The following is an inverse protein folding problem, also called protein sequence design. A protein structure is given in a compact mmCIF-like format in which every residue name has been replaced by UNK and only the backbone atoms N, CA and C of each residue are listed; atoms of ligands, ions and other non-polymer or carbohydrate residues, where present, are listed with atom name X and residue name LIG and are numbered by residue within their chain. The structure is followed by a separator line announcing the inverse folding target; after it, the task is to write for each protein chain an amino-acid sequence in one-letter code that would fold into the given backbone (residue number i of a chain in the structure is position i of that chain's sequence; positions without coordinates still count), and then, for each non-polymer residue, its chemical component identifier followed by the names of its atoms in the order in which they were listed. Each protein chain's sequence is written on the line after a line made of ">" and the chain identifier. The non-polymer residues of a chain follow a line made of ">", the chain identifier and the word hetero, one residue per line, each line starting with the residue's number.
data_IF_689187756448
#
_entry.id   IF_689187756448
#
_cell.length_a   1.000
_cell.length_b   1.000
_cell.length_c   1.000
_cell.angle_alpha   90.00
_cell.angle_beta   90.00
_cell.angle_gamma   90.00
#
_symmetry.space_group_name_H-M   'P 1'
#
loop_
_entity.id
_entity.type
_entity.pdbx_description
1 polymer ?
#
# COMPACT_ATOMS: atom_id res chain seq x y z
N UNK A 1 34.95 23.14 -58.58
CA UNK A 1 33.71 23.11 -58.05
C UNK A 1 33.72 22.01 -56.85
N UNK A 2 34.44 21.14 -56.78
CA UNK A 2 34.83 20.03 -55.44
C UNK A 2 35.29 20.99 -54.34
N UNK A 3 36.00 21.80 -54.25
CA UNK A 3 37.01 22.61 -53.61
C UNK A 3 36.15 23.44 -52.63
N UNK A 4 34.99 23.89 -52.99
CA UNK A 4 34.06 24.57 -52.46
C UNK A 4 32.89 23.48 -51.42
N UNK A 5 32.76 22.72 -51.89
CA UNK A 5 31.84 21.76 -50.91
C UNK A 5 32.95 20.92 -50.15
N UNK A 6 34.17 20.72 -50.29
CA UNK A 6 34.79 20.05 -49.01
C UNK A 6 34.76 21.43 -48.32
N UNK A 7 35.91 22.85 -48.39
CA UNK A 7 35.55 23.84 -47.88
C UNK A 7 34.23 23.88 -46.81
N UNK A 8 32.76 24.10 -47.65
CA UNK A 8 31.48 23.71 -46.44
C UNK A 8 31.25 22.73 -45.64
N UNK A 9 31.46 21.51 -46.12
CA UNK A 9 31.84 20.31 -45.17
C UNK A 9 32.70 20.17 -44.11
N UNK A 10 33.72 21.09 -43.84
CA UNK A 10 34.93 21.30 -43.41
C UNK A 10 34.51 22.69 -42.55
N UNK A 11 33.93 23.15 -43.16
CA UNK A 11 33.19 24.61 -42.12
C UNK A 11 32.01 23.76 -41.22
N UNK A 12 30.91 23.50 -41.61
CA UNK A 12 30.22 22.79 -41.29
C UNK A 12 30.51 22.23 -40.16
N UNK A 13 31.16 21.00 -40.08
CA UNK A 13 32.14 20.26 -39.15
C UNK A 13 32.71 20.83 -38.08
N UNK A 14 33.35 21.66 -38.25
CA UNK A 14 34.39 23.20 -37.53
C UNK A 14 33.31 23.35 -36.88
N UNK A 15 31.91 24.42 -37.23
CA UNK A 15 30.54 24.36 -36.65
C UNK A 15 29.85 23.50 -35.55
N UNK A 16 29.66 22.27 -36.10
CA UNK A 16 29.27 21.35 -35.40
C UNK A 16 30.17 20.81 -33.32
N UNK A 17 31.24 21.11 -33.98
CA UNK A 17 32.27 20.87 -32.84
C UNK A 17 31.97 22.10 -31.82
N UNK A 18 31.75 23.49 -32.27
CA UNK A 18 32.05 24.31 -31.30
C UNK A 18 30.28 24.22 -30.85
N UNK A 19 29.52 24.01 -31.46
CA UNK A 19 28.00 23.77 -30.65
C UNK A 19 28.12 22.83 -29.93
N UNK A 20 28.51 22.78 -28.95
CA UNK A 20 28.73 21.22 -27.88
C UNK A 20 27.38 20.89 -27.57
N UNK A 21 27.09 19.83 -28.50
CA UNK A 21 25.78 19.10 -28.05
C UNK A 21 26.03 18.70 -26.75
N UNK A 22 25.09 19.10 -26.32
CA UNK A 22 24.87 18.87 -24.40
C UNK A 22 24.24 17.59 -24.57
N UNK A 23 25.21 16.66 -24.51
CA UNK A 23 24.22 15.40 -24.12
C UNK A 23 23.64 14.94 -23.00
N UNK A 24 22.78 15.27 -23.00
CA UNK A 24 21.73 15.06 -22.03
C UNK A 24 21.29 13.60 -21.63
N UNK A 25 22.17 13.07 -21.09
CA UNK A 25 22.05 11.41 -20.34
C UNK A 25 20.94 11.13 -20.00
N UNK A 26 20.38 10.60 -20.19
CA UNK A 26 19.03 10.29 -19.01
C UNK A 26 19.48 8.42 -18.99
N UNK A 27 19.19 8.56 -17.81
CA UNK A 27 19.51 6.71 -16.92
C UNK A 27 18.38 6.45 -16.31
N UNK A 28 17.54 5.20 -16.18
CA UNK A 28 16.72 4.45 -15.35
C UNK A 28 17.42 3.58 -14.45
N UNK A 29 16.74 3.59 -13.37
CA UNK A 29 17.21 3.32 -11.68
C UNK A 29 16.06 2.51 -11.10
N UNK A 30 15.95 1.25 -11.08
CA UNK A 30 14.97 0.56 -10.29
C UNK A 30 15.41 0.03 -8.99
N UNK A 31 14.59 0.47 -7.93
CA UNK A 31 15.72 -0.62 -6.41
C UNK A 31 14.06 -0.51 -5.89
N UNK A 32 14.53 -1.26 -4.83
CA UNK A 32 13.36 -2.42 -4.21
C UNK A 32 13.58 -0.94 -2.77
N UNK A 33 11.84 -0.84 -1.94
CA UNK A 33 11.89 -0.09 -0.79
C UNK A 33 12.60 -0.67 0.22
N UNK A 34 13.90 0.65 0.52
CA UNK A 34 14.54 0.23 2.35
C UNK A 34 15.98 0.12 1.64
N UNK A 35 16.50 -0.09 -0.20
CA UNK A 35 17.35 -0.31 -0.08
C UNK A 35 18.54 0.93 -0.57
N UNK A 36 19.54 1.05 -0.95
CA UNK A 36 19.99 2.26 -1.31
C UNK A 36 20.47 2.57 -2.92
N UNK A 37 20.13 3.77 -3.21
CA UNK A 37 20.30 3.89 -4.60
C UNK A 37 21.84 4.75 -4.96
N UNK A 38 22.45 4.51 -5.57
CA UNK A 38 23.72 5.73 -6.03
C UNK A 38 23.37 6.02 -7.42
N UNK A 39 23.30 7.75 -7.51
CA UNK A 39 23.39 7.94 -8.83
C UNK A 39 24.68 8.65 -9.12
N UNK A 40 24.74 7.98 -9.82
CA UNK A 40 26.42 8.18 -10.40
C UNK A 40 26.40 9.29 -11.63
N UNK A 41 27.06 10.36 -11.58
CA UNK A 41 26.95 11.51 -12.55
C UNK A 41 28.16 10.88 -13.44
N UNK A 42 29.39 10.21 -13.14
CA UNK A 42 30.42 9.85 -14.13
C UNK A 42 31.46 10.56 -14.33
N UNK A 43 31.80 11.93 -13.40
CA UNK A 43 32.57 12.84 -13.62
C UNK A 43 33.82 12.14 -12.83
N UNK A 44 34.91 12.06 -13.63
CA UNK A 44 36.01 11.45 -13.17
C UNK A 44 36.86 12.58 -12.45
N UNK A 45 37.03 13.57 -12.66
CA UNK A 45 37.65 15.16 -11.52
C UNK A 45 36.84 16.25 -11.69
N UNK A 46 36.48 16.03 -10.59
CA UNK A 46 36.42 18.07 -10.32
C UNK A 46 36.82 18.75 -9.55
N UNK A 47 37.03 20.10 -10.13
CA UNK A 47 38.19 21.03 -9.81
C UNK A 47 37.37 21.99 -8.11
N UNK A 48 38.47 22.81 -7.88
CA UNK A 48 37.38 23.45 -6.14
C UNK A 48 36.79 23.96 -6.85
N UNK A 49 36.76 25.04 -7.43
CA UNK A 49 35.31 26.23 -8.17
C UNK A 49 33.98 25.42 -8.50
N UNK A 50 34.22 24.40 -8.85
CA UNK A 50 32.77 23.43 -9.35
C UNK A 50 31.86 23.67 -8.28
N UNK A 51 30.69 23.44 -8.88
CA UNK A 51 29.69 23.37 -7.52
C UNK A 51 28.64 22.61 -8.47
N UNK A 52 28.32 21.38 -7.92
CA UNK A 52 27.32 20.40 -7.93
C UNK A 52 25.52 20.82 -7.68
N UNK A 53 25.38 20.53 -8.37
CA UNK A 53 23.44 20.56 -7.79
C UNK A 53 22.91 19.81 -7.98
N UNK A 54 22.28 18.85 -7.21
CA UNK A 54 20.93 17.54 -7.43
C UNK A 54 19.64 18.72 -7.19
N UNK A 55 18.83 17.97 -8.24
CA UNK A 55 17.26 18.45 -8.07
C UNK A 55 16.72 17.32 -8.58
N UNK A 56 15.75 17.29 -7.89
CA UNK A 56 14.46 16.05 -7.72
C UNK A 56 13.14 17.13 -8.34
N UNK A 57 12.48 16.89 -9.50
CA UNK A 57 11.76 17.45 -9.85
C UNK A 57 12.45 18.63 -10.20
N UNK A 58 11.58 19.62 -9.99
CA UNK A 58 11.96 21.18 -9.66
C UNK A 58 12.78 22.13 -8.48
N UNK A 59 12.59 21.03 -7.25
CA UNK A 59 13.44 21.14 -6.18
C UNK A 59 14.82 20.66 -6.34
N UNK A 60 15.85 21.85 -5.65
CA UNK A 60 17.26 21.44 -4.77
C UNK A 60 17.48 20.84 -3.53
N UNK A 61 17.83 19.29 -4.01
CA UNK A 61 17.64 18.34 -2.93
C UNK A 61 18.93 18.59 -2.35
N UNK A 62 20.30 18.75 -3.16
CA UNK A 62 21.25 18.53 -2.55
C UNK A 62 22.25 19.49 -3.24
N UNK A 63 23.34 20.29 -2.63
CA UNK A 63 24.60 21.16 -2.97
C UNK A 63 25.93 20.70 -1.97
N UNK A 64 27.05 20.81 -3.22
CA UNK A 64 28.29 20.52 -3.11
C UNK A 64 29.00 21.58 -3.26
N UNK A 65 29.88 22.11 -2.99
CA UNK A 65 30.44 23.00 -3.24
C UNK A 65 31.94 22.79 -2.59
N UNK A 66 32.87 22.36 -3.70
CA UNK A 66 34.43 21.09 -3.54
C UNK A 66 35.10 22.16 -2.73
N UNK A 67 35.07 23.81 -2.83
CA UNK A 67 36.06 24.30 -1.68
C UNK A 67 35.70 24.39 -0.57
N UNK A 68 34.68 24.68 -0.06
CA UNK A 68 34.19 24.40 0.90
C UNK A 68 34.15 23.18 1.54
N UNK A 69 33.84 22.39 0.86
CA UNK A 69 33.40 20.60 1.37
C UNK A 69 31.86 20.77 2.59
N UNK A 70 30.90 21.80 2.34
CA UNK A 70 29.66 22.21 2.35
C UNK A 70 28.51 21.06 1.81
N UNK A 71 28.12 20.25 2.16
CA UNK A 71 27.04 19.83 1.13
C UNK A 71 25.54 20.40 2.52
N UNK A 72 24.67 21.01 1.72
CA UNK A 72 23.48 21.98 2.17
C UNK A 72 22.38 20.72 1.46
N UNK A 73 21.36 20.03 2.22
CA UNK A 73 20.41 19.51 1.89
C UNK A 73 19.37 20.70 1.92
N UNK A 74 18.86 21.05 1.62
CA UNK A 74 17.82 21.90 1.10
C UNK A 74 16.03 21.07 1.20
N UNK A 75 15.97 19.69 0.97
CA UNK A 75 14.88 19.34 1.17
C UNK A 75 14.91 17.88 2.41
N UNK A 76 13.70 18.58 3.25
CA UNK A 76 13.55 17.73 4.83
C UNK A 76 13.10 16.48 4.41
N UNK A 77 12.40 15.68 3.31
CA UNK A 77 12.17 14.72 2.50
C UNK A 77 13.56 13.52 2.57
N UNK A 78 14.67 14.12 2.67
CA UNK A 78 15.75 13.37 2.32
C UNK A 78 16.51 13.76 4.00
N UNK A 79 16.25 14.34 4.62
CA UNK A 79 16.64 14.62 5.64
C UNK A 79 17.80 13.56 6.10
N UNK A 80 19.56 13.19 6.58
CA UNK A 80 19.92 12.41 6.97
C UNK A 80 19.99 11.24 6.17
N UNK A 81 19.74 11.25 4.77
CA UNK A 81 19.66 9.91 3.69
C UNK A 81 20.51 10.00 2.56
N UNK A 82 20.99 11.24 2.48
CA UNK A 82 21.66 11.57 1.22
C UNK A 82 23.07 11.68 1.30
N UNK A 83 23.68 11.31 1.16
CA UNK A 83 25.48 11.40 0.94
C UNK A 83 26.13 11.64 -0.77
N UNK A 84 26.95 13.05 -0.53
CA UNK A 84 27.65 12.83 -1.56
C UNK A 84 29.03 12.70 -1.67
N UNK A 85 29.77 12.09 -2.50
CA UNK A 85 31.07 11.44 -2.95
C UNK A 85 31.71 12.65 -3.24
N UNK A 86 33.05 12.64 -3.30
CA UNK A 86 34.08 13.45 -3.78
C UNK A 86 33.59 13.10 -5.21
N UNK A 87 33.11 12.52 -6.33
CA UNK A 87 32.91 12.74 -7.78
C UNK A 87 31.74 13.08 -7.80
N UNK A 88 31.08 13.76 -6.81
CA UNK A 88 29.28 14.64 -6.62
C UNK A 88 28.42 13.34 -7.10
N UNK A 89 28.77 11.67 -6.91
CA UNK A 89 27.53 11.15 -7.46
C UNK A 89 26.72 11.56 -5.83
N UNK A 90 25.39 11.18 -5.96
CA UNK A 90 24.40 11.07 -4.90
C UNK A 90 24.13 9.65 -4.41
N UNK A 91 24.04 9.22 -3.39
CA UNK A 91 24.08 7.87 -2.75
C UNK A 91 22.30 8.55 -1.47
N UNK A 92 20.95 7.88 -1.98
CA UNK A 92 20.23 8.24 -1.28
C UNK A 92 19.78 6.84 -1.01
N UNK A 93 19.59 6.96 0.94
CA UNK A 93 19.82 5.52 1.70
C UNK A 93 18.49 5.66 2.18
N UNK A 94 17.66 4.25 2.54
CA UNK A 94 16.86 3.68 3.28
C UNK A 94 15.46 4.41 2.27
N UNK A 95 15.75 3.95 0.79
CA UNK A 95 14.60 4.67 -0.02
C UNK A 95 13.12 4.44 0.14
N UNK A 96 12.01 5.09 -0.20
CA UNK A 96 11.11 5.01 0.10
C UNK A 96 10.53 5.10 -1.34
N UNK A 97 8.98 4.71 -1.41
CA UNK A 97 8.18 4.76 -2.69
C UNK A 97 7.87 5.85 -3.10
N UNK A 98 8.44 7.24 -2.28
CA UNK A 98 7.24 8.41 -2.56
C UNK A 98 9.39 8.94 -3.08
N UNK A 99 9.67 8.48 -2.87
CA UNK A 99 11.59 8.86 -3.54
C UNK A 99 11.38 9.25 -4.81
N UNK A 100 10.50 8.13 -5.60
CA UNK A 100 10.56 7.72 -6.88
C UNK A 100 10.24 9.16 -8.06
N UNK A 101 11.16 9.44 -8.69
CA UNK A 101 10.94 10.49 -9.88
C UNK A 101 12.28 10.93 -10.63
N UNK A 102 12.10 11.80 -10.89
CA UNK A 102 13.10 12.83 -11.40
C UNK A 102 14.19 13.39 -11.24
N UNK A 103 15.44 12.63 -11.40
CA UNK A 103 16.90 13.52 -10.03
C UNK A 103 17.76 14.05 -11.80
N UNK A 104 17.95 15.43 -11.19
CA UNK A 104 18.86 15.73 -12.21
C UNK A 104 20.37 16.62 -11.74
N UNK A 105 21.71 15.84 -11.89
CA UNK A 105 22.96 16.30 -11.97
C UNK A 105 23.25 17.67 -12.57
N UNK A 106 23.74 18.58 -11.74
CA UNK A 106 24.37 19.66 -12.87
C UNK A 106 25.60 19.98 -11.75
N UNK A 107 26.87 20.04 -13.01
CA UNK A 107 27.65 20.63 -12.28
C UNK A 107 28.30 22.09 -13.18
N UNK A 108 28.49 23.31 -12.40
CA UNK A 108 28.61 24.24 -12.73
C UNK A 108 29.57 24.90 -12.55
N UNK A 109 30.43 25.15 -13.65
CA UNK A 109 32.00 25.50 -13.17
C UNK A 109 32.80 25.62 -14.83
N UNK A 110 34.06 25.13 -14.87
CA UNK A 110 34.53 25.32 -16.39
C UNK A 110 34.16 24.59 -17.58
N UNK A 111 33.19 23.44 -17.01
CA UNK A 111 32.18 23.14 -18.17
C UNK A 111 30.82 22.48 -17.56
N UNK A 112 29.93 22.60 -18.41
CA UNK A 112 28.73 22.35 -17.75
C UNK A 112 28.32 21.03 -18.43
N UNK A 113 27.55 20.48 -17.15
CA UNK A 113 27.42 18.71 -17.00
C UNK A 113 26.24 18.54 -16.83
N UNK A 114 25.59 18.09 -17.81
CA UNK A 114 24.10 17.63 -16.70
C UNK A 114 23.82 15.94 -17.21
N UNK A 115 23.26 15.33 -16.74
CA UNK A 115 23.03 13.71 -16.41
C UNK A 115 21.40 13.92 -15.52
N UNK A 116 20.71 13.33 -16.47
CA UNK A 116 19.20 12.66 -15.61
C UNK A 116 18.91 11.88 -15.56
N UNK A 117 18.55 11.20 -14.12
CA UNK A 117 18.23 9.85 -13.79
C UNK A 117 16.34 9.81 -13.58
N UNK A 118 16.06 8.88 -13.79
CA UNK A 118 14.40 8.54 -13.50
C UNK A 118 14.60 7.23 -12.56
N UNK A 119 14.35 7.44 -11.49
CA UNK A 119 14.39 6.72 -10.14
C UNK A 119 12.72 6.39 -9.90
N UNK A 120 12.76 4.57 -9.94
CA UNK A 120 11.47 3.98 -9.46
C UNK A 120 11.94 3.04 -7.87
N UNK A 121 11.41 3.44 -7.10
CA UNK A 121 11.64 2.87 -5.91
C UNK A 121 10.08 1.83 -5.79
N UNK A 122 10.47 0.50 -5.73
CA UNK A 122 9.52 -0.72 -6.08
C UNK A 122 9.22 -0.86 -4.38
N UNK A 123 8.04 -1.16 -3.77
CA UNK A 123 7.49 -1.26 -2.57
C UNK A 123 7.76 -3.07 -2.76
N UNK A 124 8.06 -3.52 -1.40
CA UNK A 124 8.90 -4.51 -1.43
C UNK A 124 7.23 -5.64 -0.72
N UNK A 125 7.40 -6.78 -1.27
CA UNK A 125 6.56 -7.52 -1.73
C UNK A 125 5.73 -8.13 -0.29
N UNK A 126 4.79 -8.37 -0.18
CA UNK A 126 3.85 -9.29 1.16
C UNK A 126 4.32 -10.43 0.87
N UNK A 127 4.19 -11.32 1.64
CA UNK A 127 4.49 -12.99 2.03
C UNK A 127 2.76 -13.41 1.53
N UNK A 128 2.52 -13.78 0.27
CA UNK A 128 1.10 -13.84 0.13
C UNK A 128 0.30 -15.15 1.36
N UNK A 129 -0.83 -14.77 1.84
CA UNK A 129 -1.16 -15.81 2.64
C UNK A 129 -2.26 -16.80 2.17
N UNK A 130 -2.53 -17.88 2.27
CA UNK A 130 -3.71 -19.10 1.71
C UNK A 130 -3.98 -19.68 2.56
N UNK A 131 -5.24 -19.55 2.92
CA UNK A 131 -6.71 -19.97 3.39
C UNK A 131 -7.18 -20.83 2.43
N UNK A 132 -7.71 -22.07 3.53
CA UNK A 132 -8.69 -23.09 2.71
C UNK A 132 -10.26 -22.25 3.50
N UNK A 133 -10.97 -23.42 2.33
CA UNK A 133 -12.88 -22.74 2.52
C UNK A 133 -12.96 -24.38 2.05
N UNK A 134 -14.09 -25.16 3.05
CA UNK A 134 -14.82 -26.03 2.62
C UNK A 134 -16.20 -25.01 1.76
N UNK A 135 -16.78 -25.58 0.80
CA UNK A 135 -17.90 -25.06 0.39
C UNK A 135 -19.34 -26.08 1.14
N UNK A 136 -19.93 -25.77 1.93
CA UNK A 136 -21.00 -26.56 2.10
C UNK A 136 -22.04 -26.45 0.84
N UNK A 137 -22.07 -27.03 0.73
CA UNK A 137 -23.35 -27.52 -0.92
C UNK A 137 -24.37 -28.31 0.25
N UNK A 138 -25.73 -27.97 0.51
CA UNK A 138 -26.40 -28.64 1.35
C UNK A 138 -27.60 -29.52 -0.13
N UNK A 139 -27.09 -29.39 -1.29
CA UNK A 139 -27.65 -29.87 -2.37
C UNK A 139 -27.41 -31.20 -2.56
N UNK A 140 -28.18 -31.93 -2.32
CA UNK A 140 -28.70 -33.54 -2.75
C UNK A 140 -27.79 -34.30 -3.57
N UNK A 141 -27.51 -35.71 -3.66
CA UNK A 141 -27.31 -36.89 -3.82
C UNK A 141 -26.06 -37.09 -4.10
N UNK A 142 -24.95 -37.56 -3.87
CA UNK A 142 -24.64 -38.50 -3.74
C UNK A 142 -22.98 -39.07 -4.25
N UNK A 143 -22.60 -37.78 -4.64
CA UNK A 143 -21.12 -37.64 -5.03
C UNK A 143 -20.76 -36.74 -3.52
N UNK A 144 -19.52 -36.89 -2.99
CA UNK A 144 -18.81 -36.57 -1.56
C UNK A 144 -17.98 -35.65 -2.66
N UNK A 145 -18.27 -34.27 -3.00
CA UNK A 145 -17.63 -33.35 -3.74
C UNK A 145 -16.02 -33.67 -2.58
N UNK A 146 -15.30 -34.15 -3.46
CA UNK A 146 -13.98 -33.76 -2.54
C UNK A 146 -13.36 -32.88 -3.02
N UNK A 147 -13.45 -31.42 -2.89
CA UNK A 147 -12.82 -30.49 -3.25
C UNK A 147 -12.75 -29.15 -1.91
N UNK A 148 -11.26 -28.94 -2.27
CA UNK A 148 -11.19 -28.14 -0.92
C UNK A 148 -10.91 -26.48 -2.36
N UNK A 149 -11.07 -25.76 -1.02
CA UNK A 149 -11.77 -24.39 -2.22
C UNK A 149 -10.40 -23.26 -1.21
N UNK A 150 -9.41 -23.02 -2.29
CA UNK A 150 -7.89 -22.52 -1.67
C UNK A 150 -8.57 -21.01 -1.76
N UNK A 151 -7.96 -20.01 -1.26
CA UNK A 151 -7.81 -18.40 -1.51
C UNK A 151 -6.17 -17.89 -0.68
N UNK A 152 -5.79 -17.58 -2.34
CA UNK A 152 -4.30 -17.03 -1.87
C UNK A 152 -4.79 -15.59 -1.88
N UNK A 153 -3.71 -15.11 -0.87
CA UNK A 153 -4.91 -13.19 -0.88
C UNK A 153 -3.38 -12.97 -0.28
N UNK A 154 -3.71 -11.47 -0.80
CA UNK A 154 -2.40 -10.13 -0.74
C UNK A 154 -3.25 -8.82 -0.50
N UNK A 155 -2.35 -7.99 0.36
CA UNK A 155 -3.11 -6.47 1.01
C UNK A 155 -2.28 -6.21 0.37
N UNK A 156 -2.44 -4.19 0.32
CA UNK A 156 -1.74 -3.18 -0.28
C UNK A 156 -0.67 -3.36 -1.17
N UNK A 157 -1.15 -3.75 -2.29
CA UNK A 157 0.00 -3.79 -3.27
C UNK A 157 -0.57 -3.18 -4.55
N UNK A 158 0.42 -2.71 -5.29
CA UNK A 158 0.76 -2.31 -6.33
C UNK A 158 1.10 -2.61 -7.37
N UNK A 159 0.96 -3.20 -8.79
CA UNK A 159 2.32 -3.05 -9.81
C UNK A 159 2.15 -4.72 -9.70
N UNK A 160 1.79 -5.52 -9.37
CA UNK A 160 2.04 -6.66 -9.23
C UNK A 160 0.56 -8.05 -10.15
N UNK A 161 1.45 -8.91 -10.10
CA UNK A 161 0.96 -10.14 -10.55
C UNK A 161 0.83 -10.61 -9.33
N UNK A 162 -0.05 -11.98 -9.14
CA UNK A 162 -0.68 -13.01 -8.21
C UNK A 162 -0.92 -14.27 -9.09
N UNK A 163 -0.34 -15.28 -8.54
CA UNK A 163 -0.82 -16.53 -9.43
C UNK A 163 -0.17 -17.63 -8.63
N UNK A 164 -1.07 -18.79 -8.84
CA UNK A 164 -1.01 -20.33 -8.52
C UNK A 164 -0.21 -21.06 -10.05
N UNK A 165 0.53 -21.89 -8.97
CA UNK A 165 1.32 -22.82 -9.44
C UNK A 165 0.99 -23.88 -9.35
N UNK A 166 1.08 -25.25 -10.05
CA UNK A 166 1.22 -26.74 -9.72
C UNK A 166 2.29 -26.75 -10.23
N UNK A 167 3.58 -27.37 -9.45
CA UNK A 167 4.64 -27.83 -9.64
C UNK A 167 5.54 -26.54 -10.50
N UNK A 168 5.96 -26.69 -11.77
CA UNK A 168 6.07 -25.22 -12.62
C UNK A 168 5.25 -24.94 -13.41
N UNK A 169 4.28 -25.12 -13.48
CA UNK A 169 3.32 -24.65 -14.49
C UNK A 169 2.90 -23.78 -13.78
N UNK A 170 2.02 -22.57 -14.42
CA UNK A 170 0.92 -21.53 -14.11
C UNK A 170 -0.11 -22.12 -14.25
N UNK A 171 -1.18 -22.13 -12.87
CA UNK A 171 -2.74 -22.88 -13.28
C UNK A 171 -3.48 -21.33 -13.28
N UNK A 172 -3.35 -20.16 -13.03
CA UNK A 172 -4.05 -18.87 -13.10
C UNK A 172 -3.37 -17.35 -12.57
N UNK A 173 -3.97 -16.99 -12.95
CA UNK A 173 -3.19 -15.49 -12.68
C UNK A 173 -3.82 -14.14 -12.56
N UNK A 174 -3.46 -13.22 -12.13
CA UNK A 174 -4.69 -12.33 -12.13
C UNK A 174 -3.50 -10.87 -11.87
N UNK A 175 -3.65 -9.59 -12.44
CA UNK A 175 -2.64 -8.61 -12.57
C UNK A 175 -3.47 -7.51 -11.89
N UNK A 176 -2.21 -6.29 -11.23
CA UNK A 176 -2.78 -5.22 -11.06
C UNK A 176 -1.76 -4.08 -11.21
N UNK A 177 -2.22 -3.01 -11.96
CA UNK A 177 -1.58 -1.85 -12.25
C UNK A 177 -1.47 -0.73 -10.90
N UNK A 178 -2.56 -0.42 -10.79
CA UNK A 178 -3.12 0.78 -9.74
C UNK A 178 -3.00 -0.03 -8.15
N UNK A 179 -3.04 0.78 -6.99
CA UNK A 179 -3.21 -0.06 -5.47
C UNK A 179 -4.07 -0.81 -5.49
N UNK A 180 -4.13 -2.21 -5.16
CA UNK A 180 -5.18 -2.68 -4.68
C UNK A 180 -4.96 -2.89 -3.08
N UNK A 181 -6.60 -2.66 -2.13
CA UNK A 181 -6.33 -2.88 -0.97
C UNK A 181 -6.56 -4.83 -0.55
N UNK A 182 -6.79 -5.41 -1.56
CA UNK A 182 -6.79 -6.53 -1.50
C UNK A 182 -7.01 -7.10 -2.77
N UNK A 183 -6.17 -8.42 -2.70
CA UNK A 183 -5.88 -8.77 -4.18
C UNK A 183 -6.22 -10.36 -3.87
N UNK A 184 -7.04 -11.55 -4.43
CA UNK A 184 -7.09 -12.37 -3.85
C UNK A 184 -7.50 -13.65 -4.94
N UNK A 185 -7.28 -14.18 -5.53
CA UNK A 185 -7.52 -15.83 -6.38
C UNK A 185 -7.46 -17.01 -5.61
N UNK A 186 -8.46 -17.65 -5.81
CA UNK A 186 -9.15 -19.01 -5.72
C UNK A 186 -8.55 -19.86 -6.68
N UNK A 187 -8.34 -21.38 -6.17
CA UNK A 187 -8.12 -22.61 -6.71
C UNK A 187 -8.62 -23.31 -5.85
N UNK A 188 -9.29 -24.13 -7.20
CA UNK A 188 -10.28 -25.65 -6.11
C UNK A 188 -8.75 -26.66 -6.67
N UNK A 189 -9.27 -27.58 -5.39
CA UNK A 189 -8.15 -28.64 -5.37
C UNK A 189 -8.60 -30.07 -4.88
N UNK A 190 -8.46 -31.16 -5.21
CA UNK A 190 -9.33 -32.43 -4.89
C UNK A 190 -8.21 -32.97 -3.45
N UNK A 191 -9.04 -33.20 -2.84
CA UNK A 191 -8.35 -33.76 -1.56
C UNK A 191 -7.24 -34.52 -1.46
N UNK A 192 -7.16 -35.38 -2.49
CA UNK A 192 -6.86 -36.68 -2.46
C UNK A 192 -5.40 -36.11 -3.75
N UNK A 193 -4.95 -34.80 -3.70
CA UNK A 193 -4.06 -34.67 -5.12
C UNK A 193 -2.53 -34.18 -4.21
N UNK A 194 -1.98 -35.19 -4.46
CA UNK A 194 -0.23 -35.18 -3.96
C UNK A 194 0.19 -34.45 -4.27
N UNK A 195 -0.08 -33.01 -5.92
CA UNK A 195 0.94 -32.08 -6.18
C UNK A 195 1.09 -31.39 -4.69
N UNK A 196 1.81 -30.49 -5.56
CA UNK A 196 3.09 -29.37 -5.02
C UNK A 196 2.57 -27.80 -5.29
N UNK A 197 1.61 -27.35 -4.50
CA UNK A 197 1.08 -26.06 -4.92
C UNK A 197 1.54 -24.86 -4.66
N UNK A 198 1.62 -23.99 -5.36
CA UNK A 198 2.26 -22.87 -4.46
C UNK A 198 1.66 -21.43 -5.27
N UNK A 199 1.16 -20.22 -4.10
CA UNK A 199 0.82 -19.04 -4.38
C UNK A 199 2.16 -18.12 -4.49
N UNK A 200 2.28 -17.35 -5.80
CA UNK A 200 3.32 -16.49 -6.15
C UNK A 200 2.74 -14.83 -6.53
N UNK A 201 3.16 -14.08 -5.52
CA UNK A 201 2.95 -12.48 -5.88
C UNK A 201 4.57 -12.61 -6.71
N UNK A 202 4.14 -10.92 -7.58
CA UNK A 202 5.51 -11.10 -8.27
C UNK A 202 5.33 -9.17 -8.67
N UNK A 203 6.54 -8.79 -9.12
CA UNK A 203 6.71 -7.48 -9.53
C UNK A 203 7.83 -7.39 -10.34
N UNK A 204 8.19 -6.15 -11.26
CA UNK A 204 9.46 -6.25 -12.13
C UNK A 204 10.53 -6.70 -11.54
N UNK A 205 10.87 -6.75 -10.31
CA UNK A 205 12.28 -6.79 -9.33
C UNK A 205 12.12 -7.92 -8.73
N UNK A 206 11.18 -8.36 -8.07
CA UNK A 206 11.71 -9.64 -7.00
C UNK A 206 10.17 -10.30 -6.76
N UNK A 207 10.12 -11.94 -6.57
CA UNK A 207 8.93 -12.09 -5.89
C UNK A 207 9.10 -12.99 -4.79
N UNK A 208 8.09 -13.12 -3.87
CA UNK A 208 7.32 -14.02 -3.26
C UNK A 208 6.56 -15.27 -3.11
N UNK A 209 7.02 -16.20 -2.32
CA UNK A 209 6.02 -17.51 -2.83
C UNK A 209 5.96 -17.92 -1.69
N UNK A 210 4.32 -18.72 -1.76
CA UNK A 210 4.22 -19.48 -0.17
C UNK A 210 3.84 -20.51 -0.86
N UNK A 211 4.09 -21.73 -0.54
CA UNK A 211 4.40 -23.01 -0.77
C UNK A 211 2.86 -23.62 0.35
N UNK A 212 2.13 -24.23 -0.70
CA UNK A 212 0.88 -25.03 0.19
C UNK A 212 1.14 -26.34 0.45
N UNK A 213 0.80 -26.78 1.74
CA UNK A 213 0.65 -28.39 2.16
C UNK A 213 -0.81 -28.69 2.02
N UNK A 214 -1.55 -29.43 1.21
CA UNK A 214 -3.01 -29.90 1.13
C UNK A 214 -3.07 -30.93 2.10
N UNK A 215 -2.04 -31.56 2.80
CA UNK A 215 -2.53 -32.15 4.19
C UNK A 215 -3.16 -31.60 5.37
N UNK A 216 -1.87 -30.44 5.14
CA UNK A 216 -2.46 -29.68 6.54
C UNK A 216 -3.61 -28.49 6.37
N UNK A 217 -3.94 -28.16 5.26
CA UNK A 217 -5.31 -26.62 4.80
C UNK A 217 -6.30 -27.64 4.51
N UNK A 218 -6.16 -28.57 3.68
CA UNK A 218 -7.62 -29.14 3.16
C UNK A 218 -8.00 -30.61 3.81
N UNK A 219 -8.01 -30.56 4.98
CA UNK A 219 -8.87 -31.90 5.61
C UNK A 219 -10.21 -31.69 5.45
N UNK A 220 -10.93 -32.55 5.20
CA UNK A 220 -12.17 -33.54 4.93
C UNK A 220 -13.05 -32.54 5.73
N UNK A 221 -14.13 -32.22 5.21
CA UNK A 221 -15.15 -31.38 6.49
C UNK A 221 -15.89 -32.42 7.33
N UNK A 222 -15.22 -33.11 8.17
CA UNK A 222 -15.92 -33.73 9.38
C UNK A 222 -17.27 -32.99 9.94
N UNK A 223 -18.69 -33.32 10.18
CA UNK A 223 -19.34 -32.80 10.60
C UNK A 223 -19.55 -32.05 11.41
N UNK A 224 -18.29 -31.80 12.28
CA UNK A 224 -18.64 -31.36 13.79
C UNK A 224 -17.56 -30.00 14.05
N UNK A 225 -16.67 -29.39 12.95
CA UNK A 225 -15.63 -28.69 13.49
C UNK A 225 -14.80 -27.71 12.17
N UNK A 226 -16.11 -27.93 11.26
CA UNK A 226 -15.55 -26.38 10.43
C UNK A 226 -16.52 -25.11 10.91
N UNK A 227 -16.15 -24.74 12.06
CA UNK A 227 -17.29 -23.27 12.26
C UNK A 227 -16.22 -22.67 12.64
N UNK A 228 -15.79 -21.69 11.56
CA UNK A 228 -14.99 -20.50 12.36
C UNK A 228 -16.18 -19.39 11.81
N UNK A 229 -17.33 -19.77 11.69
CA UNK A 229 -18.59 -18.64 11.37
C UNK A 229 -19.16 -18.77 12.87
N UNK A 230 -18.89 -19.70 14.31
CA UNK A 230 -19.93 -19.69 15.02
C UNK A 230 -18.89 -18.51 16.36
N UNK A 231 -18.24 -17.84 16.30
CA UNK A 231 -17.78 -16.64 16.49
C UNK A 231 -18.69 -15.73 16.08
N UNK A 232 -18.69 -15.74 14.98
CA UNK A 232 -19.49 -14.18 14.81
C UNK A 232 -20.78 -14.30 14.94
N UNK A 233 -21.43 -15.15 14.28
CA UNK A 233 -23.02 -15.82 15.26
C UNK A 233 -23.24 -15.41 16.19
N UNK A 234 -22.03 -15.85 17.61
CA UNK A 234 -22.38 -16.12 18.98
C UNK A 234 -22.03 -13.81 19.41
N UNK A 235 -20.94 -13.68 18.64
CA UNK A 235 -20.88 -12.05 18.84
C UNK A 235 -22.37 -11.70 18.32
N UNK A 236 -22.72 -11.26 17.27
CA UNK A 236 -23.94 -11.18 16.84
C UNK A 236 -25.46 -11.34 17.54
N UNK A 237 -25.57 -12.73 18.48
CA UNK A 237 -26.83 -12.88 19.04
C UNK A 237 -26.15 -12.06 20.65
N UNK A 238 -25.00 -12.01 20.79
CA UNK A 238 -24.64 -11.38 22.13
C UNK A 238 -25.33 -9.91 22.19
N UNK A 239 -24.65 -8.96 20.87
CA UNK A 239 -24.79 -7.81 20.80
C UNK A 239 -26.58 -7.32 20.56
N UNK A 240 -27.19 -8.92 19.99
CA UNK A 240 -28.74 -8.02 19.52
C UNK A 240 -29.03 -8.36 21.17
N UNK A 241 -28.94 -9.27 22.02
CA UNK A 241 -29.13 -9.52 23.69
C UNK A 241 -29.09 -8.34 24.12
N UNK A 242 -27.70 -7.36 24.47
CA UNK A 242 -27.61 -6.33 24.77
C UNK A 242 -28.46 -5.02 24.37
N UNK A 243 -28.32 -5.23 23.05
CA UNK A 243 -29.55 -3.69 22.37
C UNK A 243 -31.26 -4.06 23.15
N UNK A 244 -31.54 -5.70 23.13
CA UNK A 244 -33.21 -6.04 23.82
C UNK A 244 -33.20 -5.41 25.17
N UNK A 245 -31.97 -5.70 25.72
CA UNK A 245 -32.23 -5.10 27.39
C UNK A 245 -32.44 -3.28 27.78
N UNK A 246 -31.25 -3.05 26.50
CA UNK A 246 -31.09 -1.95 26.72
C UNK A 246 -32.47 -0.97 26.42
N UNK A 247 -33.08 -1.51 25.33
CA UNK A 247 -34.54 -0.80 25.03
C UNK A 247 -35.11 -1.18 26.02
N UNK A 248 -35.37 -2.38 26.51
CA UNK A 248 -36.51 -2.86 27.59
C UNK A 248 -36.51 -1.99 28.90
N UNK A 249 -34.84 -1.74 29.11
CA UNK A 249 -34.61 -0.72 30.19
C UNK A 249 -34.97 1.15 30.31
N UNK A 250 -35.13 0.93 28.77
CA UNK A 250 -35.14 2.57 28.77
C UNK A 250 -37.24 2.74 28.38
N UNK A 251 -37.66 1.69 28.06
CA UNK A 251 -39.23 1.80 27.70
C UNK A 251 -39.64 1.57 29.29
N UNK A 252 -39.27 0.80 30.30
CA UNK A 252 -39.74 0.98 31.90
C UNK A 252 -39.42 2.71 32.36
N UNK A 253 -38.04 2.70 32.12
CA UNK A 253 -38.14 4.02 32.31
C UNK A 253 -38.73 5.59 31.69
N UNK A 254 -39.25 4.96 30.66
CA UNK A 254 -40.27 6.53 30.49
C UNK A 254 -41.89 5.68 30.91
N UNK A 255 -41.88 4.68 30.96
CA UNK A 255 -43.01 4.36 31.21
C UNK A 255 -43.26 4.52 33.12
N UNK A 256 -41.89 4.05 33.82
CA UNK A 256 -42.28 4.83 35.55
C UNK A 256 -41.72 6.60 35.24
N UNK A 257 -41.42 7.04 34.27
CA UNK A 257 -41.17 8.76 34.59
C UNK A 257 -42.57 8.59 34.50
N UNK A 258 -43.69 8.39 33.54
CA UNK A 258 -44.97 8.96 32.82
C UNK A 258 -45.84 8.75 34.12
N UNK A 259 -45.91 7.61 34.64
CA UNK A 259 -46.35 7.38 35.89
C UNK A 259 -46.41 8.38 37.06
N UNK A 260 -44.83 8.51 37.63
CA UNK A 260 -44.64 9.68 38.38
C UNK A 260 -45.50 11.25 38.08
N UNK A 261 -45.18 11.43 36.82
CA UNK A 261 -45.85 12.91 36.36
C UNK A 261 -47.74 12.68 36.17
N UNK A 262 -48.57 11.63 36.37
CA UNK A 262 -49.12 11.33 36.03
C UNK A 262 -49.63 11.35 37.39
N UNK A 263 -49.42 10.59 38.65
CA UNK A 263 -49.46 11.30 40.29
C UNK A 263 -49.05 12.21 40.32
N UNK A 264 -48.18 13.42 39.98
CA UNK A 264 -48.09 14.59 40.19
C UNK A 264 -49.35 15.48 40.13
N UNK A 265 -49.94 15.12 38.87
CA UNK A 265 -51.19 16.36 38.12
C UNK A 265 -52.26 15.64 38.90
N UNK A 266 -52.57 14.16 39.98
CA UNK A 266 -54.18 14.67 40.38
C UNK A 266 -54.07 15.85 41.24
N UNK A 267 -54.85 16.83 41.19
CA UNK A 267 -54.84 17.89 42.32
C UNK A 267 -56.04 17.02 43.24
N UNK A 268 -55.25 17.54 45.01
CA UNK A 268 -56.14 17.01 45.96
C UNK A 268 -56.96 18.31 46.06
N UNK A 269 -58.63 16.90 45.45
CA UNK A 269 -59.92 17.60 45.80
C UNK A 269 -60.03 16.41 46.95
N UNK A 270 -59.84 16.88 47.87
CA UNK A 270 -60.38 16.78 49.68
C UNK A 270 -60.21 17.54 50.70
N UNK A 271 -60.27 18.76 50.31
CA UNK A 271 -60.39 20.17 51.07
C UNK A 271 -61.20 20.51 50.97
N UNK A 272 -61.95 20.80 50.74
CA UNK A 272 -63.26 21.78 50.34
C UNK A 272 -65.20 20.98 50.30
N UNK A 273 -64.52 20.23 51.16
CA UNK A 273 -66.13 19.58 51.39
C UNK A 273 -66.32 19.26 53.37
N UNK A 274 -65.62 20.16 54.09
CA UNK A 274 -65.92 20.35 55.60
C UNK A 274 -65.74 21.81 56.03
N UNK A 275 -65.95 22.81 54.93
CA UNK A 275 -66.38 24.42 55.07
C UNK A 275 -68.21 24.65 54.33
N UNK A 276 -68.32 23.98 54.20
CA UNK A 276 -69.93 23.68 53.99
C UNK A 276 -70.88 23.89 54.74
N UNK A 277 -70.72 22.74 56.03
CA UNK A 277 -71.46 22.30 56.54
C UNK A 277 -71.67 23.14 58.00
N UNK A 278 -70.69 24.52 58.59
CA UNK A 278 -70.63 25.24 59.44
C UNK A 278 -71.45 26.47 59.30
N UNK A 279 -71.86 26.95 58.10
CA UNK A 279 -72.84 28.00 58.12
C UNK A 279 -74.60 27.77 57.69
N UNK A 280 -74.78 26.66 58.18
CA UNK A 280 -76.58 26.61 57.84
C UNK A 280 -77.09 25.89 59.42
N UNK A 281 -76.23 26.62 61.01
CA UNK A 281 -77.20 26.65 62.03
C UNK A 281 -76.71 27.98 63.01
N UNK A 282 -77.69 28.71 62.79
CA UNK A 282 -78.27 29.79 63.05
C UNK A 282 -79.02 30.58 62.46
#
# INVERSE_FOLDING_TARGET
>A
MVCRIVLLCLCFWRLAVVFGVEIDETESLSVMEGDSVTLQTGVTKIQEDDLIMWMCGDQCIAKLNISSQVISEMDNRFKDRLILDQTGSLTINSTRTTDSGVYKAQLIGQKVFKKTFIVTIIARLPKPAINSYCPQNPSSSGSLDSKCVLLCSVVNVSAVSLSWYKGNSVLSSISVSDLSISLSLPLEVEYQDENTYSCVIDNPISNQTTHLDISTLCQPCSDHVCCCDSAEAAIQLVLSALVGVATVAVLVYDFRSRRAEQKSRRPSSNLQETDINLLQQD
#
